data_IF_287930627613
#
_entry.id   IF_287930627613
#
_cell.length_a   1.000
_cell.length_b   1.000
_cell.length_c   1.000
_cell.angle_alpha   90.00
_cell.angle_beta   90.00
_cell.angle_gamma   90.00
#
_symmetry.space_group_name_H-M   'P 1'
#
loop_
_entity.id
_entity.type
_entity.pdbx_description
1 polymer ?
#
# COMPACT_ATOMS: atom_id res chain seq x y z
N UNK A 1 -8.33 7.66 11.75
CA UNK A 1 -7.80 9.20 10.49
C UNK A 1 -9.38 9.56 10.55
N UNK A 2 -10.11 8.82 9.18
CA UNK A 2 -11.13 9.54 8.77
C UNK A 2 -12.09 10.39 9.70
N UNK A 3 -12.36 9.17 11.20
CA UNK A 3 -13.57 9.91 12.24
C UNK A 3 -12.93 11.57 12.74
N UNK A 4 -11.56 11.87 12.56
CA UNK A 4 -10.95 12.84 13.44
C UNK A 4 -10.84 14.02 11.93
N UNK A 5 -10.81 13.18 10.42
CA UNK A 5 -11.01 14.07 9.54
C UNK A 5 -12.57 14.96 9.68
N UNK A 6 -13.44 14.06 10.01
CA UNK A 6 -14.95 14.39 10.13
C UNK A 6 -15.51 15.36 11.06
N UNK A 7 -14.57 15.06 12.64
CA UNK A 7 -15.04 15.74 13.23
C UNK A 7 -14.30 17.25 12.93
N UNK A 8 -13.25 17.58 12.45
CA UNK A 8 -12.36 18.82 11.94
C UNK A 8 -13.63 19.24 11.13
N UNK A 9 -14.22 18.46 9.81
CA UNK A 9 -15.24 19.55 8.97
C UNK A 9 -16.53 19.77 10.07
N UNK A 10 -16.67 19.04 10.83
CA UNK A 10 -17.92 19.87 11.63
C UNK A 10 -17.80 20.93 12.43
N UNK A 11 -16.74 20.97 13.25
CA UNK A 11 -15.66 21.80 13.81
C UNK A 11 -15.12 23.28 13.14
N UNK A 12 -14.95 22.93 11.73
CA UNK A 12 -14.68 23.84 10.49
C UNK A 12 -15.99 24.75 10.24
N UNK A 13 -17.13 23.76 9.75
CA UNK A 13 -18.46 24.08 9.22
C UNK A 13 -18.83 24.86 10.14
N UNK A 14 -18.99 24.72 11.71
CA UNK A 14 -19.48 25.26 12.67
C UNK A 14 -19.29 26.64 12.90
N UNK A 15 -17.58 26.73 12.79
CA UNK A 15 -17.30 27.98 13.25
C UNK A 15 -17.15 29.03 11.39
N UNK A 16 -17.66 28.42 10.50
CA UNK A 16 -17.82 29.04 9.46
C UNK A 16 -19.24 29.51 9.59
N UNK A 17 -20.43 28.71 10.05
CA UNK A 17 -21.81 29.26 9.09
C UNK A 17 -22.79 29.63 10.86
N UNK A 18 -21.88 29.06 11.91
CA UNK A 18 -22.15 29.97 13.23
C UNK A 18 -21.38 30.83 14.24
N UNK A 19 -20.82 31.35 13.20
CA UNK A 19 -19.26 32.10 14.03
C UNK A 19 -20.21 32.76 15.69
N UNK A 20 -21.34 33.25 15.40
CA UNK A 20 -21.81 33.89 17.13
C UNK A 20 -21.49 32.80 17.94
N UNK A 21 -21.87 31.60 17.56
CA UNK A 21 -22.33 30.55 18.57
C UNK A 21 -20.79 29.85 19.09
N UNK A 22 -20.31 29.88 17.70
CA UNK A 22 -18.82 29.49 17.91
C UNK A 22 -17.89 30.50 19.33
N UNK A 23 -18.05 32.00 19.12
CA UNK A 23 -17.89 32.58 19.92
C UNK A 23 -18.39 32.74 21.81
N UNK A 24 -19.74 32.49 21.64
CA UNK A 24 -20.12 32.22 22.76
C UNK A 24 -20.20 30.71 23.63
N UNK A 25 -19.34 29.88 22.31
CA UNK A 25 -18.80 28.78 23.07
C UNK A 25 -17.19 28.63 23.66
N UNK A 26 -16.43 30.15 23.05
CA UNK A 26 -15.20 30.30 23.30
C UNK A 26 -15.13 30.93 24.71
N UNK A 27 -15.37 32.46 24.10
CA UNK A 27 -15.23 33.54 25.41
C UNK A 27 -16.57 34.24 25.57
N UNK A 28 -17.40 34.22 24.96
CA UNK A 28 -18.56 34.89 24.77
C UNK A 28 -19.36 34.62 25.99
N UNK A 29 -19.63 33.36 26.59
CA UNK A 29 -20.33 32.51 28.39
C UNK A 29 -19.62 33.66 29.49
N UNK A 30 -18.43 33.97 28.99
CA UNK A 30 -17.80 34.59 29.93
C UNK A 30 -17.29 36.22 30.19
N UNK A 31 -18.19 36.74 29.58
CA UNK A 31 -18.50 38.49 29.15
C UNK A 31 -20.09 38.87 29.77
N UNK A 32 -19.85 39.60 29.93
CA UNK A 32 -21.39 39.66 30.70
C UNK A 32 -21.77 41.21 29.27
N UNK A 33 -22.77 40.90 28.95
CA UNK A 33 -23.56 41.63 27.86
C UNK A 33 -22.85 42.38 26.86
N UNK A 34 -21.36 41.06 26.22
CA UNK A 34 -20.86 41.92 24.97
C UNK A 34 -21.65 40.96 23.96
N UNK A 35 -21.01 42.03 22.90
CA UNK A 35 -21.29 41.43 21.38
C UNK A 35 -19.72 41.38 20.76
N UNK A 36 -19.97 39.94 19.71
CA UNK A 36 -18.44 39.62 19.55
C UNK A 36 -18.49 40.83 18.05
N UNK A 37 -17.38 40.88 18.15
CA UNK A 37 -16.88 42.32 17.05
C UNK A 37 -17.48 41.63 16.03
N UNK A 38 -17.50 42.41 15.11
CA UNK A 38 -17.78 42.24 13.35
C UNK A 38 -15.84 41.53 13.07
N UNK A 39 -14.94 42.12 13.49
CA UNK A 39 -13.63 41.57 13.27
C UNK A 39 -13.67 40.25 13.59
N UNK A 40 -13.80 40.05 14.95
CA UNK A 40 -13.58 38.32 15.40
C UNK A 40 -14.47 37.27 14.68
N UNK A 41 -15.97 37.80 14.30
CA UNK A 41 -16.52 36.76 13.42
C UNK A 41 -15.74 36.46 12.06
N UNK A 42 -15.08 37.39 11.52
CA UNK A 42 -14.56 37.72 9.97
C UNK A 42 -13.69 36.48 10.68
N UNK A 43 -12.66 36.24 11.78
CA UNK A 43 -11.63 35.54 11.60
C UNK A 43 -12.07 34.19 12.17
N UNK A 44 -13.30 34.03 13.10
CA UNK A 44 -14.03 32.82 13.22
C UNK A 44 -14.30 32.15 12.05
N UNK A 45 -14.72 32.94 10.56
CA UNK A 45 -15.09 32.16 9.55
C UNK A 45 -14.29 32.12 8.75
N UNK A 46 -12.95 32.72 8.22
CA UNK A 46 -11.77 32.77 8.40
C UNK A 46 -11.04 31.15 8.67
N UNK A 47 -11.03 31.30 10.21
CA UNK A 47 -10.33 29.63 10.99
C UNK A 47 -11.08 28.58 10.01
N UNK A 48 -12.72 28.61 10.41
CA UNK A 48 -13.39 27.67 10.48
C UNK A 48 -13.38 27.35 9.07
N UNK A 49 -12.79 28.14 7.70
CA UNK A 49 -12.14 27.76 6.05
C UNK A 49 -11.13 27.31 5.87
N UNK A 50 -10.55 27.36 6.60
CA UNK A 50 -8.64 27.34 6.92
C UNK A 50 -8.84 25.45 7.60
N UNK A 51 -9.75 25.29 8.81
CA UNK A 51 -9.93 24.23 9.79
C UNK A 51 -10.94 22.37 8.83
N UNK A 52 -11.95 23.61 7.89
CA UNK A 52 -12.11 22.79 6.48
C UNK A 52 -10.87 21.90 5.63
N UNK A 53 -10.40 23.29 4.70
CA UNK A 53 -9.65 22.23 4.43
C UNK A 53 -8.75 21.35 4.98
N UNK A 54 -8.02 21.48 5.56
CA UNK A 54 -7.20 20.78 6.59
C UNK A 54 -7.83 19.39 6.70
N UNK A 55 -9.55 19.04 7.01
CA UNK A 55 -10.20 18.25 7.36
C UNK A 55 -10.04 17.66 5.96
N UNK A 56 -10.22 18.12 4.88
CA UNK A 56 -10.29 17.58 3.05
C UNK A 56 -8.92 16.91 2.93
N UNK A 57 -7.94 17.80 3.33
CA UNK A 57 -6.88 17.08 2.90
C UNK A 57 -6.65 15.94 3.83
N UNK A 58 -6.74 15.69 5.26
CA UNK A 58 -6.62 14.64 5.92
C UNK A 58 -7.92 13.16 5.52
N UNK A 59 -8.85 13.29 4.93
CA UNK A 59 -9.93 12.74 4.41
C UNK A 59 -9.61 12.06 3.03
N UNK A 60 -8.73 12.64 2.19
CA UNK A 60 -8.24 12.21 0.78
C UNK A 60 -6.56 11.62 1.13
N UNK A 61 -5.93 11.93 2.27
CA UNK A 61 -4.91 11.07 2.89
C UNK A 61 -4.96 9.97 3.61
N UNK A 62 -6.14 9.91 3.65
CA UNK A 62 -6.48 8.50 4.76
C UNK A 62 -6.46 7.51 4.29
N UNK A 63 -7.26 7.54 2.53
CA UNK A 63 -7.04 6.35 1.90
C UNK A 63 -5.78 5.81 0.93
N UNK A 64 -4.66 6.78 1.16
CA UNK A 64 -3.79 6.39 0.30
C UNK A 64 -2.45 5.95 1.13
N UNK A 65 -2.86 5.29 2.20
CA UNK A 65 -1.71 4.75 3.33
C UNK A 65 -1.59 3.32 2.57
N UNK A 66 -0.25 3.09 1.91
CA UNK A 66 0.01 1.97 1.31
C UNK A 66 -0.01 0.74 2.48
N UNK A 67 -1.03 0.15 2.61
CA UNK A 67 -1.41 -1.14 2.96
C UNK A 67 -1.00 -1.95 2.30
N UNK A 68 0.73 -2.40 2.90
CA UNK A 68 1.32 -3.09 2.47
C UNK A 68 0.41 -4.69 2.87
N UNK A 69 -0.42 -5.63 1.68
CA UNK A 69 -1.31 -6.90 2.10
C UNK A 69 -0.82 -7.32 2.74
N UNK A 70 -1.58 -8.50 3.38
CA UNK A 70 -1.69 -9.49 4.27
C UNK A 70 -0.45 -10.13 3.48
N UNK A 71 -0.76 -10.53 2.34
CA UNK A 71 0.44 -11.66 1.47
C UNK A 71 1.71 -11.06 1.11
N UNK A 72 1.90 -9.34 1.05
CA UNK A 72 3.39 -9.17 0.66
C UNK A 72 3.86 -10.08 1.93
N UNK A 73 3.87 -8.77 3.35
CA UNK A 73 4.20 -9.07 4.45
C UNK A 73 4.55 -10.56 4.83
N UNK A 74 3.82 -11.49 4.54
CA UNK A 74 3.85 -12.43 4.86
C UNK A 74 5.41 -12.93 3.51
N UNK A 75 5.04 -12.99 2.75
CA UNK A 75 6.33 -13.41 1.28
C UNK A 75 7.62 -13.17 1.92
N UNK A 76 7.40 -11.73 2.36
CA UNK A 76 8.84 -10.60 2.45
C UNK A 76 9.38 -11.35 4.05
N UNK A 77 8.82 -11.86 4.86
CA UNK A 77 8.78 -12.32 6.13
C UNK A 77 9.15 -13.70 6.19
N UNK A 78 9.03 -14.80 5.78
CA UNK A 78 8.98 -15.85 5.06
C UNK A 78 10.83 -16.17 4.30
N UNK A 79 10.47 -15.25 3.11
CA UNK A 79 12.22 -15.43 2.19
C UNK A 79 12.90 -14.51 3.57
N UNK A 80 12.45 -13.61 4.14
CA UNK A 80 13.64 -12.81 5.31
C UNK A 80 14.31 -14.05 6.43
N UNK A 81 13.06 -14.99 7.21
CA UNK A 81 13.35 -15.72 8.33
C UNK A 81 13.93 -16.88 7.77
N UNK A 82 14.80 -17.15 6.57
CA UNK A 82 15.21 -17.94 5.44
C UNK A 82 14.57 -19.21 6.04
N UNK A 83 13.50 -19.39 5.32
CA UNK A 83 12.39 -20.49 5.60
C UNK A 83 12.48 -21.50 4.12
N UNK A 84 13.39 -21.37 3.66
CA UNK A 84 13.56 -21.72 1.78
C UNK A 84 13.75 -23.18 2.02
N UNK A 85 12.86 -24.36 1.72
CA UNK A 85 13.08 -25.79 2.18
C UNK A 85 14.18 -26.02 0.93
N UNK A 86 13.49 -25.67 -0.52
CA UNK A 86 14.01 -26.12 -1.71
C UNK A 86 13.54 -25.28 -2.79
N UNK A 87 14.15 -25.06 -4.23
CA UNK A 87 13.92 -24.19 -5.46
C UNK A 87 13.71 -25.32 -6.20
N UNK A 88 12.49 -25.20 -7.50
CA UNK A 88 12.12 -25.86 -8.05
C UNK A 88 11.95 -24.89 -9.51
N UNK A 89 12.79 -24.86 -10.86
CA UNK A 89 12.37 -24.47 -11.88
C UNK A 89 11.75 -25.46 -13.27
N UNK A 90 10.44 -25.33 -13.50
CA UNK A 90 9.31 -26.29 -14.20
C UNK A 90 9.62 -27.47 -13.65
N UNK A 91 9.35 -27.24 -12.15
CA UNK A 91 9.26 -28.86 -11.26
C UNK A 91 10.48 -29.58 -11.23
N UNK A 92 11.93 -29.06 -11.78
CA UNK A 92 13.28 -29.45 -11.72
C UNK A 92 14.12 -28.89 -10.71
N UNK A 93 14.57 -29.24 -9.40
CA UNK A 93 15.43 -29.15 -8.64
C UNK A 93 16.45 -27.82 -8.67
N UNK A 94 16.48 -26.85 -8.81
CA UNK A 94 17.47 -26.02 -9.08
C UNK A 94 18.32 -25.91 -8.37
N UNK A 95 19.85 -25.72 -8.81
CA UNK A 95 21.43 -25.95 -8.27
C UNK A 95 22.20 -24.58 -8.48
N UNK A 96 21.62 -24.13 -9.37
CA UNK A 96 22.66 -23.34 -10.19
C UNK A 96 22.65 -21.76 -9.59
N UNK A 97 21.34 -21.49 -8.54
CA UNK A 97 21.45 -20.36 -7.74
C UNK A 97 21.34 -20.78 -6.42
N UNK A 98 22.13 -19.57 -5.59
CA UNK A 98 22.15 -20.03 -4.52
C UNK A 98 20.58 -19.30 -3.57
N UNK A 99 20.48 -19.93 -2.93
CA UNK A 99 18.69 -19.62 -2.17
C UNK A 99 18.87 -17.96 -1.54
N UNK A 100 20.04 -18.06 -1.24
CA UNK A 100 20.48 -16.25 -0.20
C UNK A 100 20.44 -15.13 -1.07
N UNK A 101 21.32 -16.09 -2.31
CA UNK A 101 21.36 -14.71 -3.78
C UNK A 101 19.50 -14.63 -4.08
N UNK A 102 19.18 -15.61 -4.61
CA UNK A 102 18.03 -15.41 -5.05
C UNK A 102 16.61 -14.30 -4.17
N UNK A 103 16.79 -14.94 -2.88
CA UNK A 103 16.29 -14.04 -1.94
C UNK A 103 16.58 -12.88 -1.97
N UNK A 104 17.63 -12.32 -1.71
CA UNK A 104 18.82 -10.91 -2.25
C UNK A 104 17.86 -9.94 -3.31
N UNK A 105 17.72 -10.75 -4.43
CA UNK A 105 17.05 -10.07 -5.05
C UNK A 105 15.59 -9.75 -5.06
N UNK A 106 14.95 -10.76 -5.00
CA UNK A 106 13.38 -10.90 -4.63
C UNK A 106 13.17 -9.77 -3.71
N UNK A 107 13.64 -9.70 -2.27
CA UNK A 107 13.64 -8.86 -1.23
C UNK A 107 14.09 -7.20 -1.39
N UNK A 108 14.69 -7.07 -2.28
CA UNK A 108 15.59 -5.88 -2.62
C UNK A 108 14.64 -5.29 -3.46
N UNK A 109 14.01 -5.94 -4.54
CA UNK A 109 13.23 -5.60 -5.81
C UNK A 109 11.92 -4.78 -5.21
N UNK A 110 11.19 -3.66 -5.69
CA UNK A 110 10.57 -2.94 -5.94
C UNK A 110 9.10 -3.18 -6.51
N UNK A 111 7.92 -3.60 -5.37
CA UNK A 111 6.81 -4.44 -5.61
C UNK A 111 5.60 -3.49 -5.89
N UNK A 112 4.96 -3.78 -6.72
CA UNK A 112 3.60 -3.00 -7.10
C UNK A 112 2.74 -4.27 -7.15
N UNK A 113 1.18 -3.57 -7.27
CA UNK A 113 0.48 -4.71 -7.71
C UNK A 113 0.38 -4.35 -9.32
N UNK A 114 -0.05 -5.25 -9.87
CA UNK A 114 -0.16 -5.12 -11.58
C UNK A 114 -1.31 -4.55 -11.64
N UNK A 115 -0.72 -4.11 -12.81
CA UNK A 115 -1.86 -2.82 -13.01
C UNK A 115 -3.62 -3.53 -14.17
N UNK A 116 -3.15 -5.25 -14.28
CA UNK A 116 -4.32 -5.93 -15.03
C UNK A 116 -4.56 -7.00 -13.46
N UNK A 117 -5.43 -6.76 -13.60
CA UNK A 117 -6.06 -8.05 -12.68
C UNK A 117 -6.04 -9.48 -13.07
N UNK A 118 -5.16 -9.99 -13.72
CA UNK A 118 -4.95 -11.34 -14.39
C UNK A 118 -5.97 -12.25 -14.03
N UNK A 119 -6.57 -12.45 -12.67
CA UNK A 119 -7.47 -13.54 -11.80
C UNK A 119 -8.90 -13.06 -12.93
N UNK A 120 -9.36 -12.27 -13.49
CA UNK A 120 -10.10 -11.68 -14.61
C UNK A 120 -10.03 -12.04 -15.79
N UNK A 121 -8.77 -12.09 -16.59
CA UNK A 121 -7.79 -13.06 -17.36
C UNK A 121 -8.31 -14.48 -17.52
N UNK A 122 -8.95 -15.00 -18.85
CA UNK A 122 -9.21 -16.42 -19.42
C UNK A 122 -7.82 -17.28 -19.23
N UNK A 123 -6.69 -16.63 -18.93
CA UNK A 123 -5.25 -17.61 -19.76
C UNK A 123 -4.12 -16.54 -19.10
N UNK A 124 -2.99 -16.79 -18.60
CA UNK A 124 -2.51 -16.67 -18.23
C UNK A 124 -0.53 -17.22 -18.72
N UNK A 125 -0.08 -16.37 -19.32
CA UNK A 125 1.15 -17.44 -19.64
C UNK A 125 2.52 -16.78 -18.89
N UNK A 126 2.67 -18.10 -18.32
CA UNK A 126 4.61 -17.92 -17.81
C UNK A 126 5.39 -18.30 -19.16
N UNK A 127 6.59 -17.37 -18.93
CA UNK A 127 7.24 -17.96 -19.90
C UNK A 127 8.15 -18.88 -19.09
N UNK A 128 8.67 -18.79 -17.67
CA UNK A 128 9.30 -19.46 -16.77
C UNK A 128 8.88 -19.75 -15.25
N UNK A 129 8.99 -20.70 -14.84
CA UNK A 129 8.22 -20.66 -13.60
C UNK A 129 9.27 -21.53 -12.67
N UNK A 130 9.08 -20.22 -11.08
CA UNK A 130 10.34 -20.75 -10.34
C UNK A 130 8.98 -21.01 -8.83
N UNK A 131 9.29 -22.23 -8.53
CA UNK A 131 9.14 -22.55 -7.32
C UNK A 131 9.40 -22.59 -5.78
N UNK A 132 9.18 -21.87 -4.88
CA UNK A 132 9.97 -21.91 -3.57
C UNK A 132 9.05 -22.56 -2.90
N UNK A 133 9.63 -23.97 -2.26
CA UNK A 133 8.95 -24.44 -1.33
C UNK A 133 9.37 -24.20 -0.18
N UNK A 134 8.41 -23.82 1.07
CA UNK A 134 9.18 -23.41 2.09
C UNK A 134 8.71 -24.68 3.66
N UNK A 135 9.95 -24.28 4.84
CA UNK A 135 9.94 -25.13 5.36
C UNK A 135 8.31 -25.02 6.03
N UNK A 136 7.38 -24.44 5.98
CA UNK A 136 6.37 -24.32 6.68
C UNK A 136 5.08 -24.71 5.75
N UNK A 137 5.66 -25.62 4.94
CA UNK A 137 4.84 -26.28 3.70
C UNK A 137 4.21 -25.43 2.51
N UNK A 138 4.54 -24.33 2.77
CA UNK A 138 3.72 -23.27 1.62
C UNK A 138 4.77 -23.09 0.76
N UNK A 139 4.66 -22.84 -0.62
CA UNK A 139 4.67 -21.92 -1.75
C UNK A 139 4.66 -20.85 -2.08
N UNK A 140 5.83 -20.32 -2.55
CA UNK A 140 6.16 -18.72 -3.51
C UNK A 140 6.41 -19.48 -5.16
N UNK A 141 5.42 -19.15 -5.47
CA UNK A 141 5.59 -18.81 -6.87
C UNK A 141 6.15 -17.50 -7.34
N UNK A 142 7.24 -17.65 -8.32
CA UNK A 142 8.34 -17.00 -9.31
C UNK A 142 8.33 -16.56 -10.32
N UNK A 143 7.50 -15.96 -11.08
CA UNK A 143 7.90 -16.60 -12.88
C UNK A 143 7.72 -15.05 -13.65
N UNK A 144 8.72 -15.45 -15.05
CA UNK A 144 8.81 -14.39 -15.91
C UNK A 144 7.59 -14.31 -16.73
N UNK A 145 6.94 -13.15 -16.76
CA UNK A 145 6.05 -12.16 -17.44
C UNK A 145 6.56 -11.58 -18.72
N UNK A 146 5.78 -11.27 -19.73
CA UNK A 146 6.68 -11.07 -21.02
C UNK A 146 7.88 -9.83 -21.31
N UNK A 147 6.94 -8.86 -21.32
CA UNK A 147 7.76 -7.72 -21.47
C UNK A 147 8.60 -7.09 -20.04
N UNK A 148 10.09 -7.91 -19.28
CA UNK A 148 10.79 -7.34 -18.53
C UNK A 148 9.32 -7.12 -17.04
N UNK A 149 8.88 -8.64 -16.91
CA UNK A 149 8.25 -8.30 -15.72
C UNK A 149 8.21 -9.20 -14.99
N UNK A 150 8.92 -9.85 -13.42
CA UNK A 150 8.27 -10.58 -12.86
C UNK A 150 7.39 -10.57 -11.77
N UNK A 151 6.35 -11.82 -11.94
CA UNK A 151 5.52 -12.12 -11.25
C UNK A 151 5.39 -13.05 -9.82
N UNK A 152 4.87 -12.72 -8.93
CA UNK A 152 5.31 -13.27 -7.56
C UNK A 152 3.75 -12.99 -6.84
N UNK A 153 3.77 -14.34 -6.09
CA UNK A 153 2.30 -14.70 -5.36
C UNK A 153 2.54 -15.85 -4.65
N UNK A 154 1.57 -16.72 -4.19
CA UNK A 154 1.47 -17.78 -3.13
C UNK A 154 0.54 -18.52 -3.82
N UNK A 155 1.05 -19.47 -4.76
CA UNK A 155 0.28 -20.84 -5.42
C UNK A 155 -0.59 -20.45 -5.76
N UNK A 156 -1.02 -19.36 -6.67
CA UNK A 156 -2.03 -18.85 -7.88
C UNK A 156 -1.51 -18.77 -9.31
N UNK A 157 -1.81 -19.39 -9.99
CA UNK A 157 -1.96 -19.20 -11.27
C UNK A 157 -1.84 -17.84 -11.72
N UNK A 158 -2.04 -16.62 -10.78
CA UNK A 158 -2.15 -15.00 -11.26
C UNK A 158 -1.13 -14.19 -10.22
N UNK A 159 -0.40 -13.33 -10.85
CA UNK A 159 0.69 -12.46 -10.47
C UNK A 159 -0.05 -11.89 -9.06
N UNK A 160 0.17 -11.70 -8.02
CA UNK A 160 -0.02 -10.62 -6.61
C UNK A 160 0.45 -9.78 -7.05
N UNK A 161 1.64 -9.61 -7.13
CA UNK A 161 2.48 -8.50 -7.28
C UNK A 161 3.64 -8.76 -8.26
N UNK A 162 3.98 -7.56 -9.10
CA UNK A 162 5.20 -7.47 -10.12
C UNK A 162 6.34 -6.39 -9.59
N UNK A 163 7.30 -7.21 -10.22
CA UNK A 163 8.85 -6.04 -10.35
C UNK A 163 9.23 -6.05 -11.58
N UNK A 164 10.38 -5.45 -11.24
CA UNK A 164 11.56 -5.83 -12.18
C UNK A 164 12.83 -5.79 -11.69
N UNK A 165 13.86 -6.75 -12.27
CA UNK A 165 14.59 -7.82 -11.74
C UNK A 165 15.61 -7.98 -13.07
N UNK A 166 16.72 -7.10 -13.25
CA UNK A 166 17.22 -7.36 -14.72
C UNK A 166 18.53 -8.80 -14.86
N UNK A 167 18.68 -9.12 -13.46
CA UNK A 167 19.29 -10.14 -12.46
C UNK A 167 18.59 -11.10 -12.80
N UNK A 168 17.36 -11.36 -12.24
CA UNK A 168 16.14 -12.34 -12.66
C UNK A 168 16.20 -12.65 -13.38
N UNK A 169 15.63 -11.94 -14.12
CA UNK A 169 15.16 -11.70 -15.60
C UNK A 169 16.08 -12.65 -16.13
N UNK A 170 17.67 -12.32 -16.68
CA UNK A 170 18.90 -12.59 -17.24
C UNK A 170 19.01 -14.50 -16.76
N UNK A 171 18.50 -14.33 -15.23
CA UNK A 171 18.79 -15.89 -15.04
C UNK A 171 17.70 -16.55 -15.75
N UNK A 172 16.17 -16.19 -15.63
CA UNK A 172 15.61 -16.62 -16.44
C UNK A 172 15.56 -17.04 -18.12
N UNK A 173 16.31 -16.08 -18.37
CA UNK A 173 16.64 -16.50 -20.08
C UNK A 173 17.56 -16.99 -20.39
N UNK A 174 18.95 -17.91 -19.33
CA UNK A 174 19.67 -18.31 -19.16
C UNK A 174 19.09 -20.10 -18.91
N UNK A 175 18.33 -20.03 -17.74
CA UNK A 175 17.79 -21.37 -17.37
C UNK A 175 16.59 -21.97 -17.49
N UNK A 176 15.77 -20.82 -17.73
CA UNK A 176 13.86 -21.09 -17.64
C UNK A 176 13.90 -21.98 -19.29
N UNK A 177 14.78 -22.25 -20.37
CA UNK A 177 14.90 -22.44 -21.96
C UNK A 177 15.79 -23.25 -22.43
#
# INVERSE_FOLDING_TARGET
MVAFAIFLALLGLFNLFAPRAAWYGSIGWKLRDAEPSDAYLIILRIGGGIVCIVAIIIFLTAGTGDRETSTEKMIRDNLANNQIESVTLQMKPVTSIDADELKNWILKSNWKKPAIDYRKQSSFSSAAELDIHLNNGREIEVFKMGNDQIGIGEKVFYPEYVFSSPLLENWFSTHGY
#
